data_IF_482958312968
#
_entry.id   IF_482958312968
#
_cell.length_a   1.000
_cell.length_b   1.000
_cell.length_c   1.000
_cell.angle_alpha   90.00
_cell.angle_beta   90.00
_cell.angle_gamma   90.00
#
_symmetry.space_group_name_H-M   'P 1'
#
loop_
_entity.id
_entity.type
_entity.pdbx_description
1 polymer ?
#
# COMPACT_ATOMS: atom_id res chain seq x y z
N UNK A 1 -12.51 -19.52 -32.77
CA UNK A 1 -12.35 -18.52 -31.66
C UNK A 1 -11.03 -18.19 -31.31
N UNK A 2 -10.29 -17.28 -32.48
CA UNK A 2 -9.37 -16.53 -32.06
C UNK A 2 -8.81 -15.99 -30.76
N UNK A 3 -7.51 -16.81 -30.04
CA UNK A 3 -7.22 -16.07 -28.61
C UNK A 3 -6.31 -14.34 -28.96
N UNK A 4 -7.66 -13.63 -28.64
CA UNK A 4 -6.48 -12.00 -28.38
C UNK A 4 -5.69 -12.28 -27.89
N UNK A 5 -4.29 -12.47 -28.44
CA UNK A 5 -3.17 -12.19 -27.75
C UNK A 5 -3.12 -10.33 -27.15
N UNK A 6 -3.07 -10.97 -25.60
CA UNK A 6 -2.89 -9.01 -24.94
C UNK A 6 -1.49 -8.78 -25.36
N UNK A 7 -1.57 -7.27 -25.87
CA UNK A 7 -0.36 -6.87 -25.94
C UNK A 7 -0.10 -6.22 -24.54
N UNK A 8 1.22 -6.35 -24.37
CA UNK A 8 2.03 -5.72 -22.96
C UNK A 8 1.96 -4.55 -23.49
N UNK A 9 1.89 -3.70 -22.39
CA UNK A 9 2.12 -2.18 -22.55
C UNK A 9 3.36 -1.99 -21.18
N UNK A 10 3.95 -1.35 -21.62
CA UNK A 10 4.79 -0.83 -20.60
C UNK A 10 4.22 -0.21 -19.39
N UNK A 11 5.05 0.07 -18.31
CA UNK A 11 3.98 1.14 -17.08
C UNK A 11 3.99 2.91 -17.63
N UNK A 12 5.27 2.83 -17.94
CA UNK A 12 5.45 4.41 -18.24
C UNK A 12 4.39 4.72 -19.58
N UNK A 13 3.58 3.56 -20.86
CA UNK A 13 3.52 4.24 -21.76
C UNK A 13 1.76 4.33 -21.25
N UNK A 14 1.61 3.01 -20.38
CA UNK A 14 0.57 3.09 -19.58
C UNK A 14 -0.07 4.51 -18.61
N UNK A 15 1.09 5.08 -17.84
CA UNK A 15 1.04 6.44 -17.50
C UNK A 15 0.66 7.38 -18.36
N UNK A 16 1.34 7.96 -19.47
CA UNK A 16 1.24 8.51 -20.36
C UNK A 16 -0.04 8.45 -21.26
N UNK A 17 -0.84 7.27 -21.37
CA UNK A 17 -1.89 6.74 -21.81
C UNK A 17 -2.80 7.81 -20.91
N UNK A 18 -3.07 7.66 -19.59
CA UNK A 18 -3.87 8.30 -18.32
C UNK A 18 -3.87 9.64 -18.50
N UNK A 19 -2.58 10.15 -18.39
CA UNK A 19 -2.48 11.84 -18.05
C UNK A 19 -3.19 12.33 -19.82
N UNK A 20 -2.76 11.34 -20.75
CA UNK A 20 -3.31 11.95 -21.72
C UNK A 20 -4.59 12.11 -21.96
N UNK A 21 -5.30 10.76 -21.58
CA UNK A 21 -7.18 10.65 -20.79
C UNK A 21 -7.55 11.87 -19.77
N UNK A 22 -6.70 12.20 -19.68
CA UNK A 22 -6.83 13.64 -18.43
C UNK A 22 -7.15 14.57 -19.31
N UNK A 23 -5.98 15.09 -20.33
CA UNK A 23 -6.19 16.22 -20.89
C UNK A 23 -7.64 16.44 -21.66
N UNK A 24 -7.54 15.55 -22.65
CA UNK A 24 -8.11 15.05 -24.03
C UNK A 24 -9.66 14.18 -23.80
N UNK A 25 -9.83 13.63 -22.67
CA UNK A 25 -11.13 12.41 -22.67
C UNK A 25 -10.06 11.08 -23.13
N UNK A 26 -11.06 9.80 -22.95
CA UNK A 26 -10.83 8.90 -23.26
C UNK A 26 -10.97 8.24 -24.49
N UNK A 27 -12.13 8.84 -24.98
CA UNK A 27 -12.40 8.55 -26.29
C UNK A 27 -11.03 8.74 -26.97
N UNK A 28 -10.89 10.18 -27.09
CA UNK A 28 -9.70 11.09 -27.75
C UNK A 28 -8.46 10.17 -27.55
N UNK A 29 -7.78 10.27 -26.44
CA UNK A 29 -6.74 9.35 -26.45
C UNK A 29 -6.96 7.82 -26.57
N UNK A 30 -7.65 7.27 -26.90
CA UNK A 30 -7.81 6.15 -27.18
C UNK A 30 -7.87 5.52 -28.70
N UNK A 31 -8.45 7.14 -29.25
CA UNK A 31 -7.87 7.02 -30.41
C UNK A 31 -6.56 7.60 -31.41
N UNK A 32 -6.24 8.33 -30.41
CA UNK A 32 -4.83 8.99 -30.71
C UNK A 32 -3.44 7.74 -30.53
N UNK A 33 -3.73 6.94 -29.13
CA UNK A 33 -3.16 6.24 -29.29
C UNK A 33 -3.14 4.31 -29.62
N UNK A 34 -4.00 4.63 -30.76
CA UNK A 34 -4.69 3.16 -31.52
C UNK A 34 -5.30 2.41 -30.27
N UNK A 35 -5.46 2.18 -29.14
CA UNK A 35 -5.70 1.53 -28.28
C UNK A 35 -7.11 1.33 -28.12
N UNK A 36 -8.04 0.74 -27.36
CA UNK A 36 -9.43 0.32 -26.98
C UNK A 36 -9.47 0.84 -25.50
N UNK A 37 -10.61 1.61 -25.52
CA UNK A 37 -11.06 2.73 -24.20
C UNK A 37 -11.05 1.86 -23.09
N UNK A 38 -11.57 0.82 -23.34
CA UNK A 38 -11.34 -0.57 -22.17
C UNK A 38 -10.09 -0.38 -21.51
N UNK A 39 -9.51 -0.07 -22.45
CA UNK A 39 -7.55 -0.27 -22.14
C UNK A 39 -7.11 0.65 -20.71
N UNK A 40 -7.43 1.85 -21.30
CA UNK A 40 -7.54 2.97 -20.65
C UNK A 40 -8.38 3.27 -19.19
N UNK A 41 -9.71 2.54 -19.18
CA UNK A 41 -10.55 2.15 -17.87
C UNK A 41 -9.73 1.27 -16.95
N UNK A 42 -9.05 0.65 -17.44
CA UNK A 42 -8.86 -0.97 -16.74
C UNK A 42 -7.68 -0.12 -16.33
N UNK A 43 -6.17 0.21 -17.12
CA UNK A 43 -5.45 1.12 -16.50
C UNK A 43 -5.65 1.86 -15.27
N UNK A 44 -6.53 2.60 -15.46
CA UNK A 44 -7.59 3.96 -14.04
C UNK A 44 -7.70 3.15 -13.05
N UNK A 45 -8.60 1.97 -13.28
CA UNK A 45 -8.45 0.97 -12.43
C UNK A 45 -7.86 0.35 -11.17
N UNK A 46 -6.59 0.06 -12.04
CA UNK A 46 -5.62 -0.33 -11.72
C UNK A 46 -5.00 0.59 -10.43
N UNK A 47 -4.66 1.87 -11.37
CA UNK A 47 -3.99 2.96 -10.69
C UNK A 47 -4.27 3.06 -9.72
N UNK A 48 -6.15 3.45 -9.66
CA UNK A 48 -6.81 3.58 -8.41
C UNK A 48 -6.47 2.75 -7.10
N UNK A 49 -6.98 1.05 -7.48
CA UNK A 49 -6.28 0.35 -7.25
C UNK A 49 -4.82 0.45 -5.83
N UNK A 50 -3.94 0.67 -7.02
CA UNK A 50 -2.56 0.91 -6.11
C UNK A 50 -2.19 1.62 -5.40
N UNK A 51 -3.13 2.83 -5.77
CA UNK A 51 -2.95 3.84 -4.78
C UNK A 51 -3.92 3.36 -3.58
N UNK A 52 -4.32 3.20 -3.01
CA UNK A 52 -5.49 2.56 -2.15
C UNK A 52 -4.46 1.36 -1.01
N UNK A 53 -4.27 0.79 -2.05
CA UNK A 53 -3.10 -0.34 -1.41
C UNK A 53 -1.92 0.32 -0.79
N UNK A 54 -1.69 1.23 -1.34
CA UNK A 54 -0.10 1.78 -0.65
C UNK A 54 -0.53 2.74 0.05
N UNK A 55 -1.55 3.26 0.56
CA UNK A 55 -2.42 4.19 1.21
C UNK A 55 -2.42 2.99 2.73
N UNK A 56 -3.07 2.16 2.33
CA UNK A 56 -3.47 1.23 3.63
C UNK A 56 -2.18 0.57 4.17
N UNK A 57 -1.10 0.20 3.34
CA UNK A 57 0.03 -0.31 3.57
C UNK A 57 0.76 0.92 4.95
N UNK A 58 0.80 1.93 4.38
CA UNK A 58 1.49 3.18 5.17
C UNK A 58 0.50 2.98 6.61
N UNK A 59 -0.50 3.33 6.17
CA UNK A 59 -1.17 3.23 7.81
C UNK A 59 -0.87 1.93 8.72
N UNK A 60 -1.24 0.54 7.65
CA UNK A 60 -0.65 -0.40 8.79
C UNK A 60 0.61 -0.39 9.29
N UNK A 61 1.72 0.26 8.71
CA UNK A 61 3.25 0.29 8.89
C UNK A 61 3.04 1.03 10.23
N UNK A 62 2.52 2.82 10.37
CA UNK A 62 2.29 3.50 11.32
C UNK A 62 1.93 2.76 12.51
N UNK A 63 0.87 1.72 12.27
CA UNK A 63 -0.34 0.90 13.74
C UNK A 63 1.45 0.23 14.08
N UNK A 64 1.71 -0.63 13.11
CA UNK A 64 2.70 -1.27 13.83
C UNK A 64 3.75 -0.92 14.38
N UNK A 65 4.74 0.48 13.84
CA UNK A 65 5.30 0.77 15.01
C UNK A 65 4.76 1.50 16.13
N UNK A 66 3.38 1.97 16.68
CA UNK A 66 3.07 2.38 17.52
C UNK A 66 2.89 0.91 18.29
N UNK A 67 2.42 0.31 18.02
CA UNK A 67 2.19 -0.93 18.67
C UNK A 67 3.43 -2.13 19.06
N UNK A 68 4.56 -1.84 18.40
CA UNK A 68 6.12 -2.23 18.96
C UNK A 68 6.62 -1.42 20.17
N UNK A 69 6.41 0.41 19.65
CA UNK A 69 6.59 0.99 21.23
C UNK A 69 5.86 0.69 22.07
N UNK A 70 4.73 0.21 22.04
CA UNK A 70 3.77 0.02 23.39
C UNK A 70 4.58 -1.52 24.04
N UNK A 71 4.47 -2.56 22.94
CA UNK A 71 5.22 -4.13 23.88
C UNK A 71 6.42 -3.19 24.10
N UNK A 72 7.26 -2.84 23.56
CA UNK A 72 8.80 -2.42 24.28
C UNK A 72 8.64 -1.60 25.89
N UNK A 73 7.52 -0.37 26.22
CA UNK A 73 7.41 -0.09 27.39
C UNK A 73 7.02 -1.18 27.95
N UNK A 74 6.09 -1.65 27.68
CA UNK A 74 4.67 -2.82 28.83
C UNK A 74 6.15 -3.58 29.51
N UNK A 75 7.27 -3.83 28.19
CA UNK A 75 7.92 -5.11 28.53
C UNK A 75 9.03 -4.18 29.75
N UNK A 76 9.68 -3.22 29.39
CA UNK A 76 10.19 -2.51 30.35
C UNK A 76 9.78 -2.80 31.73
N UNK A 77 8.09 -2.02 31.62
CA UNK A 77 7.20 -2.37 32.91
C UNK A 77 7.55 -3.34 33.73
N UNK A 78 7.09 -4.57 33.36
CA UNK A 78 7.12 -5.52 33.33
C UNK A 78 8.80 -5.96 33.95
N UNK A 79 9.76 -5.92 33.65
CA UNK A 79 11.42 -6.30 34.22
C UNK A 79 10.84 -5.29 34.93
N UNK A 80 10.90 -4.30 35.41
CA UNK A 80 11.35 -3.72 36.99
C UNK A 80 10.80 -4.07 38.13
N UNK A 81 8.99 -4.44 37.82
CA UNK A 81 7.94 -4.96 38.43
C UNK A 81 8.55 -6.50 38.97
N UNK A 82 9.39 -7.09 38.11
CA UNK A 82 9.87 -8.52 38.52
C UNK A 82 11.42 -8.21 39.46
N UNK A 83 11.85 -6.78 38.86
CA UNK A 83 13.29 -6.48 40.00
C UNK A 83 12.49 -6.38 41.39
N UNK A 84 12.40 -5.96 41.53
CA UNK A 84 11.36 -5.48 42.73
C UNK A 84 10.81 -6.28 43.04
N UNK A 85 10.00 -7.10 43.16
CA UNK A 85 9.28 -8.65 43.59
C UNK A 85 10.30 -9.11 43.66
N UNK A 86 11.61 -9.64 43.20
CA UNK A 86 12.67 -10.28 43.48
C UNK A 86 13.19 -9.66 44.74
N UNK A 87 13.56 -7.84 44.82
CA UNK A 87 14.15 -7.62 45.89
C UNK A 87 13.52 -7.93 46.94
N UNK A 88 11.98 -7.23 47.39
CA UNK A 88 11.46 -7.27 48.29
C UNK A 88 11.13 -8.98 48.88
N UNK A 89 11.45 -10.14 48.36
CA UNK A 89 11.08 -11.49 48.65
C UNK A 89 12.19 -12.06 49.54
N UNK A 90 13.49 -11.11 48.45
CA UNK A 90 14.73 -11.52 49.28
C UNK A 90 15.06 -11.15 50.91
N UNK A 91 13.95 -9.61 50.87
CA UNK A 91 14.44 -9.24 52.22
C UNK A 91 13.23 -9.31 53.24
N UNK A 92 12.26 -10.16 52.82
CA UNK A 92 11.37 -10.67 54.18
C UNK A 92 11.70 -11.29 55.17
N UNK A 93 13.30 -11.19 56.13
CA UNK A 93 13.70 -11.59 57.25
C UNK A 93 13.24 -10.48 58.65
#
# INVERSE_FOLDING_TARGET
MSKQTRNRYSDEFKAEALKLAERISVASAARELSIHESQIYGWRSAAKKKANVSERESELAAENARLKRQMAEREEELAILKKAATYFAKNQK
#
